data_IF_628079557557
#
_entry.id   IF_628079557557
#
_cell.length_a   1.000
_cell.length_b   1.000
_cell.length_c   1.000
_cell.angle_alpha   90.00
_cell.angle_beta   90.00
_cell.angle_gamma   90.00
#
_symmetry.space_group_name_H-M   'P 1'
#
loop_
_entity.id
_entity.type
_entity.pdbx_description
1 polymer ?
#
# COMPACT_ATOMS: atom_id res chain seq x y z
N UNK A 1 5.44 -6.79 20.58
CA UNK A 1 4.70 -8.05 20.95
C UNK A 1 3.46 -7.97 19.70
N UNK A 2 2.22 -7.57 20.01
CA UNK A 2 1.39 -7.64 18.45
C UNK A 2 2.04 -7.60 17.15
N UNK A 3 3.09 -6.31 16.86
CA UNK A 3 3.79 -6.05 15.44
C UNK A 3 3.82 -7.34 15.36
N UNK A 4 5.28 -8.10 16.03
CA UNK A 4 6.12 -9.07 15.91
C UNK A 4 4.98 -10.35 15.71
N UNK A 5 4.45 -10.43 16.29
CA UNK A 5 3.45 -11.53 16.03
C UNK A 5 2.81 -11.27 14.68
N UNK A 6 1.99 -10.26 14.26
CA UNK A 6 1.62 -9.89 13.06
C UNK A 6 2.80 -10.21 11.94
N UNK A 7 3.76 -9.40 11.87
CA UNK A 7 4.98 -9.69 10.75
C UNK A 7 5.24 -11.36 11.11
N UNK A 8 5.48 -12.17 11.95
CA UNK A 8 5.49 -13.32 11.66
C UNK A 8 4.65 -14.74 11.00
N UNK A 9 2.83 -13.69 11.48
CA UNK A 9 1.86 -14.43 10.79
C UNK A 9 1.79 -13.91 9.03
N UNK A 10 2.44 -12.58 8.68
CA UNK A 10 2.93 -12.37 7.61
C UNK A 10 3.50 -13.06 6.80
N UNK A 11 4.73 -13.19 7.29
CA UNK A 11 6.19 -14.11 6.79
C UNK A 11 5.71 -15.70 6.83
N UNK A 12 4.92 -16.13 7.46
CA UNK A 12 4.40 -17.44 6.61
C UNK A 12 3.10 -17.64 6.26
N UNK A 13 2.60 -16.64 5.65
CA UNK A 13 1.93 -16.50 4.50
C UNK A 13 2.42 -15.96 3.41
N UNK A 14 3.29 -15.76 3.17
CA UNK A 14 4.15 -15.67 1.75
C UNK A 14 4.78 -13.94 1.81
N UNK A 15 4.85 -13.01 2.53
CA UNK A 15 5.86 -12.01 2.94
C UNK A 15 7.40 -12.30 3.02
N UNK A 16 7.61 -11.47 1.99
CA UNK A 16 9.54 -11.93 2.58
C UNK A 16 9.95 -11.05 3.30
N UNK A 17 9.06 -9.37 3.75
CA UNK A 17 9.14 -9.12 4.92
C UNK A 17 8.54 -7.45 4.80
N UNK A 18 8.51 -6.28 5.30
CA UNK A 18 7.64 -5.24 5.41
C UNK A 18 8.44 -4.60 6.64
N UNK A 19 7.93 -3.10 6.68
CA UNK A 19 8.34 -1.75 7.28
C UNK A 19 7.38 -1.12 7.81
N UNK A 20 7.13 -0.97 9.31
CA UNK A 20 5.91 0.26 10.03
C UNK A 20 6.37 1.41 9.64
N UNK A 21 5.48 2.07 8.97
CA UNK A 21 5.47 3.43 7.88
C UNK A 21 4.54 4.36 9.11
N UNK A 22 5.25 5.45 9.22
CA UNK A 22 4.70 6.64 10.61
C UNK A 22 5.38 6.61 11.42
N UNK A 23 4.75 7.58 12.50
CA UNK A 23 5.76 7.88 13.90
C UNK A 23 5.60 6.70 14.93
N UNK A 24 4.85 5.97 14.82
CA UNK A 24 3.98 5.09 15.71
C UNK A 24 3.02 4.77 16.70
N UNK A 25 2.18 4.39 16.88
CA UNK A 25 0.83 4.41 18.02
C UNK A 25 -0.05 3.78 17.11
N UNK A 26 -0.55 3.34 16.14
CA UNK A 26 -1.53 2.75 14.82
C UNK A 26 -0.68 3.50 13.49
N UNK A 27 -0.78 2.44 12.69
CA UNK A 27 -0.78 2.80 11.36
C UNK A 27 -0.89 2.33 10.18
N UNK A 28 0.07 1.80 9.26
CA UNK A 28 0.12 1.11 8.32
C UNK A 28 1.43 0.11 8.13
N UNK A 29 1.37 -1.16 8.03
CA UNK A 29 2.59 -2.50 7.79
C UNK A 29 2.52 -2.62 6.47
N UNK A 30 3.87 -2.03 5.73
CA UNK A 30 3.82 -2.01 4.49
C UNK A 30 4.58 -3.57 4.89
N UNK A 31 3.64 -4.70 3.14
CA UNK A 31 4.57 -5.65 3.26
C UNK A 31 4.94 -6.08 2.11
N UNK A 32 5.56 -6.61 1.73
CA UNK A 32 6.49 -7.43 0.75
C UNK A 32 6.22 -8.32 -0.02
N UNK A 33 5.46 -8.94 -0.57
CA UNK A 33 5.09 -10.50 -0.94
C UNK A 33 4.69 -10.33 -2.28
N UNK A 34 5.65 -11.33 -2.90
CA UNK A 34 5.71 -11.08 -4.64
C UNK A 34 4.96 -12.65 -5.47
N UNK A 35 4.37 -13.17 -4.49
CA UNK A 35 3.45 -14.70 -5.24
C UNK A 35 2.39 -14.84 -3.87
N UNK A 36 1.48 -15.46 -4.19
CA UNK A 36 -0.03 -15.60 -3.01
C UNK A 36 -0.23 -14.13 -2.23
N UNK A 37 -0.49 -12.95 -2.82
CA UNK A 37 -0.95 -11.86 -1.87
C UNK A 37 -2.44 -12.46 -1.77
N UNK A 38 -3.47 -13.48 -1.74
CA UNK A 38 -4.73 -13.81 -1.48
C UNK A 38 -4.19 -14.20 -0.23
N UNK A 39 -3.63 -15.27 -0.11
CA UNK A 39 -3.42 -16.09 1.06
C UNK A 39 -3.02 -15.02 2.07
N UNK A 40 -1.84 -13.91 2.05
CA UNK A 40 -1.83 -13.21 2.93
C UNK A 40 -2.34 -12.10 3.16
N UNK A 41 -2.83 -11.50 2.10
CA UNK A 41 -3.95 -10.72 2.61
C UNK A 41 -5.38 -11.54 3.65
N UNK A 42 -6.11 -12.29 2.92
CA UNK A 42 -6.79 -13.42 3.43
C UNK A 42 -6.38 -13.57 5.37
N UNK A 43 -5.56 -13.64 5.50
CA UNK A 43 -4.68 -13.74 6.77
C UNK A 43 -4.67 -12.78 7.87
N UNK A 44 -4.21 -11.38 7.29
CA UNK A 44 -4.09 -10.44 7.80
C UNK A 44 -5.40 -9.88 7.96
N UNK A 45 -6.74 -10.15 7.10
CA UNK A 45 -7.90 -9.31 7.65
C UNK A 45 -8.53 -10.27 8.74
N UNK A 46 -8.05 -11.40 8.66
CA UNK A 46 -8.37 -12.15 9.92
C UNK A 46 -7.43 -11.09 11.39
N UNK A 47 -6.50 -10.88 10.98
CA UNK A 47 -6.09 -10.35 12.47
C UNK A 47 -6.63 -8.64 12.68
N UNK A 48 -7.91 -8.48 11.62
CA UNK A 48 -8.43 -7.37 11.61
C UNK A 48 -7.73 -6.40 11.26
N UNK A 49 -6.74 -6.82 10.11
CA UNK A 49 -5.62 -6.22 9.36
C UNK A 49 -5.99 -5.46 8.05
N UNK A 50 -6.94 -4.73 7.56
CA UNK A 50 -7.45 -4.85 6.33
C UNK A 50 -6.38 -4.12 5.03
N UNK A 51 -6.51 -4.86 3.86
CA UNK A 51 -6.11 -4.13 2.75
C UNK A 51 -6.48 -3.07 2.63
N UNK A 52 -4.84 -1.82 2.42
CA UNK A 52 -5.01 -0.79 1.50
C UNK A 52 -4.27 -0.86 0.34
N UNK A 53 -5.09 -0.12 -0.67
CA UNK A 53 -4.70 -0.12 -2.05
C UNK A 53 -4.14 0.91 -2.54
N UNK A 54 -2.75 1.00 -2.46
CA UNK A 54 -1.75 2.30 -3.11
C UNK A 54 -1.41 1.87 -4.33
N UNK A 55 -0.94 3.42 -4.92
CA UNK A 55 -0.04 3.11 -6.11
C UNK A 55 1.03 4.37 -5.49
N UNK A 56 2.03 4.41 -6.15
CA UNK A 56 3.63 5.33 -6.30
C UNK A 56 3.52 6.33 -7.18
N UNK A 57 3.02 7.41 -6.78
CA UNK A 57 2.80 8.63 -7.68
C UNK A 57 4.22 9.06 -8.13
N UNK A 58 4.62 9.18 -9.02
CA UNK A 58 5.67 9.63 -8.82
C UNK A 58 5.78 11.50 -9.10
N UNK A 59 5.01 11.79 -9.24
CA UNK A 59 4.78 14.01 -9.32
C UNK A 59 4.50 13.81 -7.94
N UNK A 60 4.98 15.32 -7.37
CA UNK A 60 5.03 15.91 -6.35
C UNK A 60 4.02 16.69 -6.70
N UNK A 61 4.28 18.02 -5.88
CA UNK A 61 2.86 19.08 -6.17
C UNK A 61 2.77 19.29 -7.34
N UNK A 62 1.56 19.93 -8.08
CA UNK A 62 1.46 20.34 -8.91
C UNK A 62 0.72 21.46 -9.01
N UNK A 63 1.14 22.52 -9.79
CA UNK A 63 0.39 23.86 -10.03
C UNK A 63 -0.39 24.07 -11.45
N UNK A 64 -1.32 24.37 -11.58
CA UNK A 64 -2.14 24.45 -12.44
C UNK A 64 -2.07 25.87 -12.96
N UNK A 65 -2.28 26.52 -13.93
CA UNK A 65 -2.39 27.97 -14.37
C UNK A 65 -3.54 27.90 -15.10
N UNK A 66 -4.80 28.16 -14.99
CA UNK A 66 -6.09 28.72 -16.09
C UNK A 66 -5.99 29.80 -16.49
N UNK A 67 -5.32 30.08 -17.60
CA UNK A 67 -5.85 31.20 -18.55
C UNK A 67 -7.03 30.77 -19.60
N UNK A 68 -7.58 31.54 -19.76
CA UNK A 68 -8.92 30.63 -20.98
C UNK A 68 -8.63 30.21 -22.53
N UNK A 69 -8.02 28.77 -22.18
CA UNK A 69 -8.36 27.96 -23.03
C UNK A 69 -7.40 26.60 -22.74
N UNK A 70 -8.34 26.14 -21.92
CA UNK A 70 -8.29 24.44 -21.89
C UNK A 70 -7.51 23.77 -23.08
N UNK A 71 -6.34 23.38 -23.16
CA UNK A 71 -5.55 22.37 -23.60
C UNK A 71 -5.67 21.08 -22.67
N UNK A 72 -6.24 20.18 -22.23
CA UNK A 72 -5.98 18.83 -21.82
C UNK A 72 -5.08 18.49 -22.51
N UNK A 73 -3.84 17.97 -21.99
CA UNK A 73 -3.03 16.98 -22.11
C UNK A 73 -3.29 15.63 -21.51
N UNK A 74 -4.57 14.93 -21.46
CA UNK A 74 -4.68 13.73 -21.12
C UNK A 74 -3.89 12.89 -22.06
N UNK A 75 -2.87 12.13 -20.64
CA UNK A 75 -1.49 11.21 -21.96
C UNK A 75 -1.89 10.03 -20.75
N UNK A 76 -2.58 9.05 -21.23
CA UNK A 76 -2.79 8.37 -20.52
C UNK A 76 -1.32 7.18 -19.95
N UNK A 77 -1.95 7.30 -17.98
CA UNK A 77 -1.04 6.90 -17.24
C UNK A 77 -0.96 5.61 -17.23
N UNK A 78 0.31 4.37 -17.90
CA UNK A 78 -0.22 2.96 -18.05
C UNK A 78 0.27 2.60 -16.86
N UNK A 79 -1.00 1.40 -16.03
CA UNK A 79 -0.22 0.22 -15.94
C UNK A 79 -0.05 0.56 -14.29
N UNK A 80 -0.60 0.22 -13.39
CA UNK A 80 -0.94 0.52 -11.83
C UNK A 80 -0.76 -1.25 -11.55
N UNK A 81 0.71 -1.62 -11.21
CA UNK A 81 0.70 -2.65 -10.62
C UNK A 81 0.59 -2.34 -8.93
N UNK A 82 -0.31 -2.82 -8.65
CA UNK A 82 -1.06 -2.76 -7.25
C UNK A 82 0.44 -3.70 -6.41
N UNK A 83 0.30 -2.49 -5.35
CA UNK A 83 0.56 -3.37 -4.20
C UNK A 83 -0.23 -2.53 -3.14
N UNK A 84 -0.44 -3.60 -2.57
CA UNK A 84 -1.51 -3.88 -1.09
C UNK A 84 -0.41 -3.44 0.24
N UNK A 85 -1.09 -2.47 0.53
CA UNK A 85 -0.41 -1.93 2.36
C UNK A 85 -1.59 -2.50 3.09
N UNK A 86 -0.97 -2.79 4.38
CA UNK A 86 -2.11 -3.15 5.04
C UNK A 86 -2.32 -2.35 6.55
N UNK A 87 -3.61 -1.84 6.32
CA UNK A 87 -3.82 -1.01 7.42
C UNK A 87 -4.24 -1.71 8.53
N UNK A 88 -3.78 -1.35 10.24
CA UNK A 88 -4.40 -2.06 11.08
C UNK A 88 -4.81 -0.89 12.78
N UNK A 89 -5.60 -0.76 13.19
CA UNK A 89 -5.94 0.59 14.16
C UNK A 89 -4.49 0.36 15.02
#
# INVERSE_FOLDING_TARGET
>A
QFIDETYEVARSNGAIGGKIVGAGGGGFLLLYCPRNHDRLVAAMEKLGLPRFEFSFEPLGVVTFLLDGALKSASRKIGGSRSLGILAGQ
#
